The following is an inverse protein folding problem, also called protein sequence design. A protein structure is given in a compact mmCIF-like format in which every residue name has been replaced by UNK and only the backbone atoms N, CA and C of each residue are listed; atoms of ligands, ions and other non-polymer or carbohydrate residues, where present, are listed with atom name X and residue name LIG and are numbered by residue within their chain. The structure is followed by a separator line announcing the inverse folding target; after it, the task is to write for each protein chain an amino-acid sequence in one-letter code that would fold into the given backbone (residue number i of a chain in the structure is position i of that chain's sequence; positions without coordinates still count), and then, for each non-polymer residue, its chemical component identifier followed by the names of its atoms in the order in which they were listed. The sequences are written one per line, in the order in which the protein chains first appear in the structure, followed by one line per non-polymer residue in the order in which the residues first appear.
data_IF_454952019591
#
_entry.id   IF_454952019591
#
_cell.length_a   1.000
_cell.length_b   1.000
_cell.length_c   1.000
_cell.angle_alpha   90.00
_cell.angle_beta   90.00
_cell.angle_gamma   90.00
#
_symmetry.space_group_name_H-M   'P 1'
#
loop_
_entity.id
_entity.type
_entity.pdbx_description
1 polymer ?
#
# COMPACT_ATOMS: atom_id res chain seq x y z
N UNK A 1 -1.44 -48.96 45.30
CA UNK A 1 -2.55 -48.25 43.88
C UNK A 1 -2.78 -46.96 44.15
N UNK A 2 -2.50 -46.21 45.57
CA UNK A 2 -2.83 -45.12 45.61
C UNK A 2 -1.39 -44.23 44.91
N UNK A 3 -0.16 -44.59 45.47
CA UNK A 3 0.82 -44.02 45.04
C UNK A 3 1.16 -43.98 43.45
N UNK A 4 0.62 -45.22 42.72
CA UNK A 4 0.41 -44.94 41.60
C UNK A 4 -0.29 -44.30 40.93
N UNK A 5 -1.27 -43.78 41.46
CA UNK A 5 -2.24 -42.88 40.82
C UNK A 5 -2.03 -41.33 41.11
N UNK A 6 -1.26 -40.76 42.20
CA UNK A 6 -0.80 -39.63 42.36
C UNK A 6 0.16 -39.26 41.71
N UNK A 7 1.02 -40.63 41.16
CA UNK A 7 2.41 -40.19 40.74
C UNK A 7 1.66 -39.71 39.36
N UNK A 8 1.10 -40.54 38.52
CA UNK A 8 0.12 -40.43 37.29
C UNK A 8 -0.56 -39.13 37.28
N UNK A 9 -1.37 -39.03 38.45
CA UNK A 9 -1.65 -36.87 37.96
C UNK A 9 -0.44 -36.48 37.92
N UNK A 10 0.67 -36.47 38.66
CA UNK A 10 1.70 -35.22 38.50
C UNK A 10 1.94 -35.08 37.24
N UNK A 11 3.02 -36.77 37.16
CA UNK A 11 3.43 -36.67 35.62
C UNK A 11 2.33 -36.37 34.69
N UNK A 12 0.75 -36.56 34.28
CA UNK A 12 0.34 -35.54 34.01
C UNK A 12 0.15 -34.01 33.74
N UNK A 13 0.48 -33.38 34.94
CA UNK A 13 0.54 -31.96 34.79
C UNK A 13 2.35 -31.71 34.84
N UNK A 14 3.48 -32.34 35.16
CA UNK A 14 4.39 -32.23 34.41
C UNK A 14 3.94 -32.08 32.78
N UNK A 15 3.38 -33.25 31.98
CA UNK A 15 3.20 -33.21 30.80
C UNK A 15 2.18 -32.33 30.04
N UNK A 16 1.62 -32.15 30.85
CA UNK A 16 0.79 -30.32 30.41
C UNK A 16 1.44 -28.91 30.60
N UNK A 17 2.08 -29.00 31.85
CA UNK A 17 3.15 -27.77 31.94
C UNK A 17 4.38 -27.48 30.75
N UNK A 18 5.00 -28.71 30.21
CA UNK A 18 5.61 -29.02 29.23
C UNK A 18 5.12 -28.90 27.87
N UNK A 19 4.02 -29.59 28.09
CA UNK A 19 3.45 -29.11 26.70
C UNK A 19 2.83 -27.47 26.38
N UNK A 20 1.98 -27.24 27.30
CA UNK A 20 1.80 -25.62 27.09
C UNK A 20 3.52 -24.71 27.09
N UNK A 21 4.33 -25.03 27.68
CA UNK A 21 4.88 -24.68 27.19
C UNK A 21 6.19 -24.51 25.97
N UNK A 22 6.33 -25.58 25.41
CA UNK A 22 5.65 -25.96 24.03
C UNK A 22 5.26 -25.11 23.35
N UNK A 23 3.95 -24.65 23.26
CA UNK A 23 2.75 -24.49 22.52
C UNK A 23 3.37 -23.05 22.38
N UNK A 24 3.77 -22.32 23.77
CA UNK A 24 3.77 -20.50 23.82
C UNK A 24 5.07 -20.52 23.16
N UNK A 25 6.31 -21.52 23.38
CA UNK A 25 7.53 -21.06 22.29
C UNK A 25 7.17 -21.18 20.70
N UNK A 26 6.28 -22.37 20.39
CA UNK A 26 5.89 -22.35 19.00
C UNK A 26 5.01 -21.25 18.68
N UNK A 27 4.26 -20.59 19.68
CA UNK A 27 3.65 -19.46 18.72
C UNK A 27 4.21 -18.40 18.78
N UNK A 28 5.23 -17.71 19.77
CA UNK A 28 6.05 -17.07 19.60
C UNK A 28 7.16 -16.72 18.41
N UNK A 29 7.75 -18.19 18.02
CA UNK A 29 8.54 -18.40 16.84
C UNK A 29 7.85 -17.78 15.56
N UNK A 30 6.68 -18.79 15.47
CA UNK A 30 5.39 -18.26 14.65
C UNK A 30 5.21 -17.03 14.20
N UNK A 31 5.10 -16.40 15.00
CA UNK A 31 4.76 -14.98 15.09
C UNK A 31 5.58 -14.47 14.61
N UNK A 32 6.84 -14.20 14.84
CA UNK A 32 8.25 -13.39 14.38
C UNK A 32 8.03 -13.94 12.90
N UNK A 33 8.02 -14.86 12.53
CA UNK A 33 8.28 -15.28 11.22
C UNK A 33 6.76 -14.90 10.31
N UNK A 34 5.65 -14.84 10.74
CA UNK A 34 4.67 -14.38 10.30
C UNK A 34 4.50 -12.74 10.05
N UNK A 35 5.23 -11.80 10.80
CA UNK A 35 5.55 -10.21 11.01
C UNK A 35 6.58 -10.33 9.93
N UNK A 36 7.13 -10.68 9.66
CA UNK A 36 8.20 -10.47 8.28
C UNK A 36 7.47 -10.98 7.43
N UNK A 37 6.61 -12.23 6.83
CA UNK A 37 6.02 -11.97 5.99
C UNK A 37 5.27 -11.11 5.86
N UNK A 38 4.15 -10.35 7.31
CA UNK A 38 3.47 -9.18 6.92
C UNK A 38 3.93 -7.99 6.58
N UNK A 39 5.21 -7.93 6.68
CA UNK A 39 6.07 -6.22 6.95
C UNK A 39 6.48 -6.66 5.59
N UNK A 40 7.12 -7.48 4.96
CA UNK A 40 7.61 -7.66 3.52
C UNK A 40 6.58 -7.70 2.20
N UNK A 41 4.81 -7.95 2.76
CA UNK A 41 3.95 -7.79 2.03
C UNK A 41 3.49 -6.49 1.64
N UNK A 42 3.43 -5.58 2.57
CA UNK A 42 3.68 -4.18 2.85
C UNK A 42 4.30 -3.46 2.05
N UNK A 43 5.83 -3.74 3.12
CA UNK A 43 6.98 -2.55 2.17
C UNK A 43 7.66 -3.39 1.26
N UNK A 44 7.50 -4.54 0.63
CA UNK A 44 8.22 -5.53 -0.20
C UNK A 44 7.49 -4.73 -1.93
N UNK A 45 8.69 -5.09 -3.16
CA UNK A 45 8.70 -4.61 -3.86
C UNK A 45 7.43 -6.40 -4.80
N UNK A 46 6.05 -6.37 -4.01
CA UNK A 46 5.23 -7.27 -4.98
C UNK A 46 4.93 -7.22 -6.03
N UNK A 47 4.57 -8.25 -6.80
CA UNK A 47 3.40 -7.80 -8.10
C UNK A 47 2.12 -7.33 -7.64
N UNK A 48 1.95 -6.46 -8.79
CA UNK A 48 0.80 -5.31 -8.42
C UNK A 48 -0.45 -5.70 -9.81
N UNK A 49 -1.33 -5.03 -9.61
CA UNK A 49 -2.12 -5.54 -11.02
C UNK A 49 -1.77 -4.09 -11.61
N UNK A 50 -1.88 -4.48 -13.08
CA UNK A 50 -1.05 -3.64 -14.25
C UNK A 50 -2.31 -3.25 -15.74
N UNK A 51 -2.67 -2.17 -15.43
CA UNK A 51 -3.59 -1.88 -16.81
C UNK A 51 -2.40 -1.92 -18.24
N UNK A 52 -3.02 -2.81 -18.98
CA UNK A 52 -2.30 -2.65 -20.24
C UNK A 52 -3.29 -1.89 -21.37
N UNK A 53 -2.97 -0.81 -21.91
CA UNK A 53 -3.72 0.41 -22.87
C UNK A 53 -3.25 -0.08 -24.09
N UNK A 54 -4.25 -0.92 -24.83
CA UNK A 54 -4.66 -0.97 -26.34
C UNK A 54 -5.09 0.18 -27.11
N UNK A 55 -5.73 1.38 -26.83
CA UNK A 55 -6.10 2.32 -27.02
C UNK A 55 -5.02 3.51 -27.18
N UNK A 56 -4.20 3.76 -28.30
CA UNK A 56 -2.98 5.03 -28.84
C UNK A 56 -3.48 5.90 -28.78
N UNK A 57 -4.47 6.08 -28.76
CA UNK A 57 -5.36 7.89 -28.69
C UNK A 57 -5.66 8.14 -26.88
N UNK A 58 -5.62 7.05 -26.13
CA UNK A 58 -5.77 7.31 -24.99
C UNK A 58 -4.50 7.10 -23.91
N UNK A 59 -4.48 8.17 -22.87
CA UNK A 59 -3.46 7.96 -21.92
C UNK A 59 -4.55 7.49 -20.45
N UNK A 60 -3.39 7.19 -19.53
CA UNK A 60 -4.26 6.63 -17.91
C UNK A 60 -2.76 7.62 -16.93
N UNK A 61 -3.65 7.78 -16.46
CA UNK A 61 -3.01 8.96 -15.18
C UNK A 61 -3.87 8.75 -13.75
N UNK A 62 -2.94 8.85 -12.84
CA UNK A 62 -2.96 8.81 -11.68
C UNK A 62 -3.06 10.43 -11.00
N UNK A 63 -4.23 10.86 -9.97
CA UNK A 63 -4.75 12.19 -9.67
C UNK A 63 -4.01 12.41 -7.84
N UNK A 64 -3.80 11.38 -7.46
CA UNK A 64 -3.42 11.74 -5.97
C UNK A 64 -2.68 10.53 -5.47
N UNK A 65 -1.19 11.27 -5.49
CA UNK A 65 0.14 10.65 -4.59
C UNK A 65 0.84 10.75 -4.21
N UNK A 66 1.27 10.54 -2.71
CA UNK A 66 2.37 10.81 -1.96
C UNK A 66 3.32 10.09 -1.80
N UNK A 67 5.09 11.02 -1.62
CA UNK A 67 6.25 10.60 -1.48
C UNK A 67 6.58 10.92 -0.21
N UNK A 68 8.07 10.96 0.40
CA UNK A 68 8.49 11.12 1.70
C UNK A 68 8.22 13.09 1.78
N UNK A 69 7.90 13.57 0.83
CA UNK A 69 7.98 14.77 0.24
C UNK A 69 6.37 15.62 1.19
N UNK A 70 5.48 14.67 1.68
CA UNK A 70 4.78 14.59 2.38
C UNK A 70 4.82 13.89 4.11
N UNK A 71 4.46 14.09 4.95
CA UNK A 71 4.63 13.59 6.57
C UNK A 71 4.20 12.18 6.61
N UNK A 72 3.54 11.45 5.57
CA UNK A 72 2.91 10.46 5.29
C UNK A 72 3.14 9.55 4.45
N UNK A 73 4.16 10.18 3.50
CA UNK A 73 4.91 8.75 2.56
C UNK A 73 6.28 8.20 2.62
N UNK A 74 6.11 6.86 2.40
CA UNK A 74 7.14 5.65 2.47
C UNK A 74 7.83 5.53 1.45
N UNK A 75 7.91 6.55 0.71
CA UNK A 75 8.39 6.09 -1.02
C UNK A 75 9.14 7.53 -1.25
N UNK A 76 10.40 7.74 -1.86
CA UNK A 76 10.63 8.75 -3.20
C UNK A 76 10.45 8.94 -4.64
N UNK A 77 10.04 9.77 -4.70
CA UNK A 77 9.37 10.53 -6.20
C UNK A 77 10.19 9.81 -7.38
N UNK A 78 10.86 9.17 -7.49
CA UNK A 78 12.08 8.29 -8.16
C UNK A 78 11.73 6.81 -8.38
N UNK A 79 10.97 5.94 -7.27
CA UNK A 79 10.29 5.14 -7.01
C UNK A 79 8.49 5.30 -7.33
N UNK A 80 8.23 6.34 -7.02
CA UNK A 80 6.82 6.94 -7.32
C UNK A 80 6.61 6.82 -8.92
N UNK A 81 7.41 7.13 -10.22
CA UNK A 81 7.56 7.06 -11.05
C UNK A 81 7.64 5.93 -11.71
N UNK A 82 8.46 4.75 -10.80
CA UNK A 82 8.96 3.53 -11.07
C UNK A 82 7.66 2.38 -10.78
N UNK A 83 7.08 2.81 -10.05
CA UNK A 83 5.33 2.39 -9.60
C UNK A 83 4.28 2.33 -10.64
N UNK A 84 4.35 3.73 -11.12
CA UNK A 84 3.45 4.37 -11.48
C UNK A 84 3.53 3.77 -13.28
N UNK A 85 5.06 4.07 -13.66
CA UNK A 85 5.49 2.98 -14.71
C UNK A 85 5.04 1.66 -15.11
N UNK A 86 5.21 0.70 -13.66
CA UNK A 86 5.15 -0.98 -13.97
C UNK A 86 3.32 -0.89 -14.00
N UNK A 87 2.99 -0.38 -13.17
CA UNK A 87 0.87 -0.30 -13.12
C UNK A 87 0.45 0.22 -14.19
N UNK A 88 1.04 0.46 -15.34
CA UNK A 88 0.29 1.40 -16.94
C UNK A 88 -0.01 2.67 -16.79
N UNK A 89 0.42 3.62 -16.07
CA UNK A 89 0.14 4.95 -16.20
C UNK A 89 1.20 5.42 -16.98
N UNK A 90 0.67 6.68 -17.93
CA UNK A 90 1.53 7.35 -18.91
C UNK A 90 1.52 8.91 -18.36
N UNK A 91 0.80 9.03 -17.12
CA UNK A 91 0.74 10.46 -16.17
C UNK A 91 0.88 10.25 -14.81
N UNK A 92 1.08 11.10 -14.04
CA UNK A 92 0.47 11.09 -12.47
C UNK A 92 1.09 12.46 -11.76
N UNK A 93 0.17 12.79 -10.98
CA UNK A 93 -0.04 14.09 -10.35
C UNK A 93 0.79 13.49 -8.92
N UNK A 94 1.60 14.40 -8.04
CA UNK A 94 2.13 13.90 -6.97
C UNK A 94 1.63 15.67 -6.35
N UNK A 95 0.75 14.93 -5.12
CA UNK A 95 -0.25 15.62 -4.47
C UNK A 95 0.66 15.65 -2.89
N UNK A 96 1.58 16.24 -2.75
CA UNK A 96 1.94 16.38 -1.33
C UNK A 96 0.78 17.15 -0.16
N UNK A 97 1.22 16.54 0.70
CA UNK A 97 0.24 17.46 1.83
C UNK A 97 0.35 19.18 1.56
N UNK A 98 -0.74 19.70 1.70
CA UNK A 98 -0.11 21.29 1.72
C UNK A 98 0.97 22.09 0.85
N UNK A 99 1.75 21.27 0.25
CA UNK A 99 2.41 22.44 0.07
C UNK A 99 3.18 21.72 -1.76
N UNK A 100 3.81 22.11 -2.71
CA UNK A 100 4.38 21.65 -3.76
C UNK A 100 6.05 22.20 -4.65
N UNK A 101 6.60 22.77 -3.65
CA UNK A 101 7.93 23.21 -4.04
C UNK A 101 8.92 22.18 -4.57
N UNK A 102 9.05 21.05 -3.57
CA UNK A 102 10.41 20.05 -4.41
C UNK A 102 9.29 19.00 -5.43
N UNK A 103 7.86 19.36 -5.56
CA UNK A 103 7.38 18.81 -6.42
C UNK A 103 7.75 19.72 -7.45
N UNK A 104 7.51 20.70 -8.08
CA UNK A 104 7.84 21.66 -9.29
C UNK A 104 9.12 21.48 -9.28
N UNK A 105 9.95 21.61 -8.27
CA UNK A 105 11.46 20.92 -9.08
C UNK A 105 11.64 19.88 -9.75
N UNK A 106 10.63 18.86 -8.84
CA UNK A 106 11.30 17.59 -10.00
C UNK A 106 10.54 17.26 -11.26
N UNK A 107 9.55 17.70 -11.41
CA UNK A 107 8.98 18.37 -12.93
C UNK A 107 9.63 18.97 -13.67
N UNK A 108 10.20 19.97 -13.03
CA UNK A 108 11.31 20.95 -13.83
C UNK A 108 12.72 19.75 -14.07
N UNK A 109 13.29 19.37 -13.51
CA UNK A 109 13.99 18.34 -13.47
C UNK A 109 13.73 16.95 -14.91
N UNK A 110 12.51 16.82 -14.78
CA UNK A 110 12.10 15.64 -15.89
C UNK A 110 12.04 16.49 -17.04
N UNK A 111 11.29 17.79 -16.89
CA UNK A 111 11.22 19.06 -18.40
C UNK A 111 12.58 19.59 -19.08
N UNK A 112 13.77 19.13 -18.66
CA UNK A 112 15.07 19.69 -18.50
C UNK A 112 15.74 17.82 -19.00
N UNK A 113 14.65 16.82 -18.60
CA UNK A 113 15.61 15.62 -19.51
C UNK A 113 16.29 14.73 -18.33
N UNK A 114 16.59 15.46 -17.14
CA UNK A 114 17.38 14.91 -16.23
C UNK A 114 16.49 13.66 -15.36
N UNK A 115 15.22 13.75 -16.19
CA UNK A 115 14.14 12.44 -15.61
C UNK A 115 13.87 11.28 -16.64
N UNK A 116 13.28 10.35 -16.25
CA UNK A 116 13.04 9.39 -17.93
C UNK A 116 11.57 10.28 -18.05
N UNK A 117 11.06 10.53 -19.17
CA UNK A 117 9.97 11.07 -19.94
C UNK A 117 8.51 10.16 -19.45
N UNK A 118 8.82 9.11 -19.13
CA UNK A 118 7.20 8.38 -19.06
C UNK A 118 7.89 7.82 -17.97
N UNK A 119 6.67 7.70 -16.01
CA UNK A 119 5.30 8.73 -16.29
C UNK A 119 5.75 10.05 -16.42
N UNK A 120 4.93 10.93 -17.07
CA UNK A 120 4.85 12.16 -16.99
C UNK A 120 4.12 12.82 -15.62
N UNK A 121 5.48 13.59 -14.95
CA UNK A 121 4.85 14.23 -13.79
C UNK A 121 4.08 15.25 -13.74
N UNK A 122 3.08 15.38 -13.18
CA UNK A 122 2.75 17.07 -13.00
C UNK A 122 2.53 17.21 -11.80
N UNK A 123 2.72 18.77 -11.27
CA UNK A 123 2.21 19.39 -10.12
C UNK A 123 0.71 19.34 -9.45
N UNK A 124 0.78 18.71 -8.01
CA UNK A 124 -0.69 19.20 -7.07
C UNK A 124 -0.07 19.19 -5.73
N UNK A 125 -1.08 19.41 -4.81
CA UNK A 125 -0.88 19.62 -3.68
C UNK A 125 -2.75 18.67 -2.92
N UNK A 126 -2.09 17.81 -1.96
CA UNK A 126 -3.78 17.40 -1.22
C UNK A 126 -3.64 18.33 -0.36
N UNK A 127 -4.41 19.72 -0.29
CA UNK A 127 -4.96 20.56 0.42
C UNK A 127 -5.89 20.37 1.80
N UNK A 128 -5.31 20.19 3.26
CA UNK A 128 -6.00 20.39 3.91
C UNK A 128 -6.71 20.86 4.75
N UNK A 129 -7.83 21.25 4.07
CA UNK A 129 -8.76 22.37 4.25
C UNK A 129 -9.75 21.46 5.88
N UNK A 130 -10.84 22.15 4.80
CA UNK A 130 -12.14 21.41 5.60
C UNK A 130 -12.48 20.04 5.49
N UNK A 131 -12.13 19.51 4.35
CA UNK A 131 -11.99 18.33 3.66
C UNK A 131 -11.03 18.41 2.95
N UNK A 132 -9.98 17.05 2.83
CA UNK A 132 -8.91 16.70 1.81
C UNK A 132 -9.20 16.99 0.30
N UNK A 133 -8.32 18.17 -0.38
CA UNK A 133 -8.48 18.38 -1.32
C UNK A 133 -7.50 18.69 -2.51
N UNK A 134 -7.51 18.05 -3.89
CA UNK A 134 -6.52 17.69 -4.40
C UNK A 134 -6.67 18.94 -5.59
N UNK A 135 -5.24 20.12 -5.30
CA UNK A 135 -5.14 21.25 -6.25
C UNK A 135 -4.29 20.34 -7.45
N UNK A 136 -4.81 20.43 -8.77
CA UNK A 136 -4.39 19.78 -9.82
C UNK A 136 -3.75 21.01 -10.94
N UNK A 137 -2.31 20.30 -11.53
CA UNK A 137 -2.06 21.18 -12.61
C UNK A 137 -1.14 22.30 -11.90
N UNK A 138 -1.12 22.76 -10.50
CA UNK A 138 -0.07 24.00 -10.45
C UNK A 138 1.03 23.86 -11.38
N UNK A 139 1.72 25.48 -11.31
CA UNK A 139 2.44 25.94 -12.14
C UNK A 139 3.32 26.92 -11.03
N UNK A 140 3.02 27.22 -9.99
CA UNK A 140 3.42 27.79 -9.04
C UNK A 140 3.82 27.44 -7.72
N UNK A 141 5.05 27.79 -7.06
CA UNK A 141 5.04 27.51 -5.74
C UNK A 141 3.63 27.70 -4.47
N UNK A 142 2.92 26.76 -3.83
CA UNK A 142 2.00 27.11 -3.20
C UNK A 142 2.08 26.17 -1.60
N UNK A 143 1.77 26.66 -0.22
CA UNK A 143 1.70 26.53 0.48
C UNK A 143 0.64 26.48 0.98
N UNK A 144 -0.45 25.88 1.16
CA UNK A 144 -1.70 26.17 2.14
C UNK A 144 -2.00 26.03 3.22
N UNK A 145 -0.75 25.52 4.05
CA UNK A 145 -0.97 25.40 5.70
C UNK A 145 -2.20 26.19 6.58
N UNK A 146 -3.32 25.62 7.06
CA UNK A 146 -4.20 26.31 8.09
C UNK A 146 -4.90 27.44 6.89
N UNK A 147 -4.67 27.37 5.60
CA UNK A 147 -5.87 28.56 4.78
C UNK A 147 -7.21 27.85 4.71
N UNK A 148 -8.05 28.66 4.71
CA UNK A 148 -9.32 28.68 4.12
C UNK A 148 -9.93 27.83 3.27
N UNK A 149 -10.80 26.91 2.55
CA UNK A 149 -11.08 26.68 1.41
C UNK A 149 -11.14 27.31 0.27
N UNK A 150 -11.88 28.53 0.55
CA UNK A 150 -12.19 29.61 -0.49
C UNK A 150 -10.87 30.27 -1.11
N UNK A 151 -10.24 30.71 -0.80
CA UNK A 151 -8.88 31.86 -0.58
C UNK A 151 -8.04 30.43 -1.48
N UNK A 152 -7.73 29.08 -1.29
CA UNK A 152 -7.10 28.01 -1.68
C UNK A 152 -7.87 27.79 -2.88
N UNK A 153 -8.61 27.80 -3.14
CA UNK A 153 -9.60 26.86 -4.47
C UNK A 153 -9.55 28.45 -5.89
N UNK A 154 -9.97 29.33 -4.80
CA UNK A 154 -9.42 30.72 -5.90
C UNK A 154 -8.10 30.65 -6.56
N UNK A 155 -7.09 30.81 -5.39
CA UNK A 155 -5.94 30.67 -5.86
C UNK A 155 -5.37 29.74 -6.72
N UNK A 156 -5.41 28.38 -6.96
CA UNK A 156 -5.36 27.13 -7.16
C UNK A 156 -6.21 28.10 -9.09
N UNK A 157 -7.54 27.97 -9.07
CA UNK A 157 -7.99 28.76 -10.47
C UNK A 157 -7.39 29.97 -10.49
N UNK A 158 -6.98 30.29 -10.26
CA UNK A 158 -5.86 31.87 -10.83
C UNK A 158 -4.79 31.03 -11.48
N UNK A 159 -4.04 30.19 -10.76
CA UNK A 159 -2.54 29.78 -11.41
C UNK A 159 -2.70 28.72 -12.46
N UNK A 160 -4.20 28.64 -12.92
CA UNK A 160 -4.89 27.91 -14.15
C UNK A 160 -5.25 26.44 -13.55
N UNK A 161 -5.13 26.29 -12.72
CA UNK A 161 -5.57 24.56 -12.23
C UNK A 161 -7.02 24.34 -11.71
N UNK A 162 -7.05 23.07 -12.18
CA UNK A 162 -8.10 23.20 -11.07
C UNK A 162 -8.57 22.23 -9.54
N UNK A 163 -9.46 21.94 -8.73
CA UNK A 163 -9.87 21.37 -7.79
C UNK A 163 -10.91 20.53 -7.60
N UNK A 164 -10.59 19.06 -7.01
CA UNK A 164 -11.34 18.21 -6.62
C UNK A 164 -11.22 17.80 -5.31
N UNK A 165 -12.65 17.51 -4.40
CA UNK A 165 -12.47 16.89 -3.58
C UNK A 165 -12.05 15.36 -3.20
N UNK A 166 -11.20 15.19 -2.46
CA UNK A 166 -10.47 14.25 -2.39
C UNK A 166 -11.45 13.17 -1.14
N UNK A 167 -11.72 11.97 -0.96
CA UNK A 167 -12.04 10.38 -0.67
C UNK A 167 -13.19 11.58 0.39
N UNK A 168 -14.51 12.16 -0.06
CA UNK A 168 -15.12 12.33 0.83
C UNK A 168 -16.27 12.11 1.60
N UNK A 169 -15.98 10.84 1.00
CA UNK A 169 -16.68 9.32 1.74
C UNK A 169 -15.69 8.88 2.76
N UNK A 170 -14.78 9.27 3.38
CA UNK A 170 -14.07 8.74 4.69
C UNK A 170 -14.71 9.40 5.66
N UNK A 171 -14.90 10.86 5.86
CA UNK A 171 -15.50 11.85 6.69
C UNK A 171 -16.65 12.61 6.72
N UNK A 172 -17.17 12.87 5.67
CA UNK A 172 -18.39 13.24 5.40
C UNK A 172 -18.58 14.67 5.93
N UNK A 173 -17.53 15.46 6.22
CA UNK A 173 -17.21 16.47 7.15
C UNK A 173 -18.39 17.43 6.64
N UNK A 174 -18.12 18.00 5.70
CA UNK A 174 -19.63 19.47 5.12
C UNK A 174 -20.22 18.57 3.80
N UNK A 175 -21.52 18.96 3.58
CA UNK A 175 -22.26 17.90 2.29
C UNK A 175 -21.46 18.38 1.14
N UNK A 176 -21.68 17.53 -0.01
CA UNK A 176 -21.49 17.70 -1.17
C UNK A 176 -21.94 19.37 -1.75
N UNK A 177 -22.70 19.76 -1.07
CA UNK A 177 -23.26 20.97 -2.04
C UNK A 177 -22.64 22.34 -1.60
N UNK A 178 -22.15 22.03 -0.58
CA UNK A 178 -21.19 22.89 0.71
C UNK A 178 -19.89 23.27 -0.45
N UNK A 179 -19.16 22.54 -1.06
CA UNK A 179 -17.71 22.09 -1.70
C UNK A 179 -18.14 22.21 -2.96
N UNK A 180 -19.92 22.14 -3.81
CA UNK A 180 -20.08 23.03 -4.89
C UNK A 180 -20.27 24.72 -4.90
N UNK A 181 -20.57 24.93 -3.63
CA UNK A 181 -20.96 26.54 -3.73
C UNK A 181 -19.47 27.04 -3.91
N UNK A 182 -18.64 26.51 -3.05
CA UNK A 182 -17.02 27.37 -2.69
C UNK A 182 -16.65 27.34 -4.31
N UNK A 183 -17.15 26.47 -5.12
CA UNK A 183 -16.24 26.40 -6.57
C UNK A 183 -15.51 25.18 -7.15
N UNK A 184 -15.97 24.01 -6.42
CA UNK A 184 -14.73 23.01 -6.74
C UNK A 184 -15.46 22.52 -8.19
N UNK A 185 -13.95 21.61 -9.11
CA UNK A 185 -14.41 21.62 -9.95
C UNK A 185 -14.61 20.09 -10.37
N UNK A 186 -14.65 18.91 -9.34
CA UNK A 186 -14.74 17.51 -9.68
C UNK A 186 -14.71 17.04 -7.95
N UNK A 187 -15.22 15.49 -8.04
CA UNK A 187 -14.85 14.72 -6.66
C UNK A 187 -14.21 13.72 -7.17
N UNK A 188 -12.88 13.04 -5.89
CA UNK A 188 -13.57 11.79 -6.01
C UNK A 188 -14.53 10.58 -5.88
N UNK A 189 -14.47 9.57 -6.96
CA UNK A 189 -15.36 8.74 -6.68
C UNK A 189 -15.04 7.40 -6.49
N UNK A 190 -13.73 7.02 -6.30
CA UNK A 190 -13.05 5.97 -6.09
C UNK A 190 -11.76 6.26 -5.49
N UNK A 191 -11.36 5.45 -4.14
CA UNK A 191 -9.98 5.78 -3.80
C UNK A 191 -9.51 4.30 -3.41
N UNK A 192 -8.40 4.14 -3.27
CA UNK A 192 -7.51 2.76 -2.57
C UNK A 192 -7.95 2.77 -1.83
N UNK A 193 -7.41 3.30 -0.68
CA UNK A 193 -7.57 3.81 0.31
C UNK A 193 -8.81 3.35 1.43
N UNK A 194 -9.63 3.64 1.02
CA UNK A 194 -10.96 4.36 1.46
C UNK A 194 -12.10 3.10 0.86
N UNK A 195 -12.90 2.44 1.12
CA UNK A 195 -13.77 1.48 1.10
C UNK A 195 -15.45 1.70 1.32
N UNK A 196 -16.29 2.55 0.84
CA UNK A 196 -17.53 2.85 0.43
C UNK A 196 -18.42 2.09 -0.41
N UNK A 197 -19.66 2.25 0.08
CA UNK A 197 -20.77 1.49 -0.20
C UNK A 197 -21.07 2.01 -2.03
N UNK A 198 -21.63 0.99 -3.15
CA UNK A 198 -22.05 1.57 -4.09
C UNK A 198 -22.81 2.33 -4.38
N UNK A 199 -23.66 2.10 -3.61
CA UNK A 199 -25.02 3.57 -3.36
C UNK A 199 -24.51 4.67 -3.33
N UNK A 200 -23.53 5.20 -2.31
CA UNK A 200 -22.89 6.41 -2.13
C UNK A 200 -22.09 6.96 -3.55
N UNK A 201 -21.16 5.63 -3.78
CA UNK A 201 -21.00 6.06 -5.07
C UNK A 201 -21.52 6.93 -6.10
N UNK A 202 -22.91 6.21 -6.37
CA UNK A 202 -23.67 6.63 -7.28
C UNK A 202 -24.54 8.14 -7.01
N UNK A 203 -24.69 8.49 -5.84
CA UNK A 203 -24.46 9.45 -5.42
C UNK A 203 -23.87 10.73 -5.57
N UNK A 204 -22.52 10.31 -5.29
CA UNK A 204 -21.40 11.70 -6.12
C UNK A 204 -21.67 11.66 -7.58
N UNK A 205 -21.94 10.65 -8.09
CA UNK A 205 -21.94 10.61 -9.39
C UNK A 205 -23.02 11.25 -10.01
N UNK A 206 -24.48 11.11 -9.38
CA UNK A 206 -25.53 11.71 -10.01
C UNK A 206 -24.97 13.17 -9.72
N UNK A 207 -24.46 13.81 -8.28
CA UNK A 207 -24.27 15.16 -8.17
C UNK A 207 -23.33 16.07 -9.01
N UNK A 208 -22.84 14.87 -9.42
CA UNK A 208 -21.18 15.51 -10.16
C UNK A 208 -21.97 15.40 -11.87
N UNK A 209 -22.77 14.84 -12.03
CA UNK A 209 -24.26 15.09 -13.57
C UNK A 209 -24.69 15.80 -13.61
N UNK A 210 -25.66 16.00 -12.32
CA UNK A 210 -26.60 17.58 -12.18
C UNK A 210 -25.64 18.77 -11.95
N UNK A 211 -24.51 18.71 -11.67
CA UNK A 211 -23.51 20.46 -11.28
C UNK A 211 -22.43 20.18 -12.36
N UNK A 212 -22.44 19.43 -13.49
CA UNK A 212 -21.35 19.70 -14.38
C UNK A 212 -20.13 19.22 -14.25
N UNK A 213 -19.70 18.57 -12.82
CA UNK A 213 -17.93 18.62 -12.80
C UNK A 213 -17.73 17.04 -13.46
N UNK A 214 -16.44 17.18 -13.20
CA UNK A 214 -15.77 15.94 -13.60
C UNK A 214 -15.43 14.99 -12.38
N UNK A 215 -15.04 13.92 -12.73
CA UNK A 215 -14.90 12.78 -11.78
C UNK A 215 -13.59 11.94 -12.08
N UNK A 216 -12.99 11.58 -10.82
CA UNK A 216 -12.19 10.91 -10.68
C UNK A 216 -11.73 10.01 -9.79
N UNK A 217 -10.64 9.04 -10.49
CA UNK A 217 -10.50 8.09 -9.16
C UNK A 217 -8.58 8.32 -9.09
N UNK A 218 -8.53 7.54 -7.71
CA UNK A 218 -7.38 7.95 -6.99
C UNK A 218 -6.75 6.91 -6.56
N UNK A 219 -5.41 6.13 -7.08
CA UNK A 219 -4.79 5.39 -6.16
C UNK A 219 -4.16 5.98 -4.68
N UNK A 220 -4.14 7.14 -4.27
CA UNK A 220 -3.61 7.77 -3.47
C UNK A 220 -2.61 7.23 -2.14
N UNK A 221 -1.33 6.46 -3.30
CA UNK A 221 -0.34 5.61 -3.15
C UNK A 221 0.48 6.38 -1.98
N UNK A 222 1.09 5.88 -1.31
CA UNK A 222 2.02 6.14 0.01
C UNK A 222 3.47 5.52 -0.43
N UNK A 223 3.36 4.45 -1.13
CA UNK A 223 4.41 3.75 -1.05
C UNK A 223 4.44 2.54 -0.38
N UNK A 224 3.22 2.11 0.52
CA UNK A 224 3.20 0.87 1.06
C UNK A 224 1.75 0.03 0.46
N UNK A 225 2.02 -1.05 0.13
CA UNK A 225 1.52 -2.17 -0.78
C UNK A 225 1.25 -1.95 -1.67
N UNK A 226 1.48 -2.61 -2.53
CA UNK A 226 2.16 -2.76 -4.02
C UNK A 226 0.87 -2.80 -4.78
N UNK A 227 -0.47 -2.81 -4.39
CA UNK A 227 -1.37 -3.42 -5.56
C UNK A 227 -1.66 -1.88 -6.14
N UNK A 228 -2.11 -1.43 -7.30
CA UNK A 228 -3.04 -0.14 -8.09
C UNK A 228 -4.20 -0.85 -8.19
N UNK A 229 -5.39 0.09 -8.09
CA UNK A 229 -6.62 -0.55 -8.26
C UNK A 229 -7.76 0.65 -9.27
N UNK A 230 -6.87 1.34 -9.31
CA UNK A 230 -7.94 2.63 -9.97
C UNK A 230 -7.07 3.60 -10.82
N UNK A 231 -7.58 3.59 -12.40
CA UNK A 231 -7.02 4.59 -13.28
C UNK A 231 -8.02 5.69 -13.94
N UNK A 232 -7.89 7.06 -14.49
CA UNK A 232 -8.14 7.70 -14.82
C UNK A 232 -7.99 7.49 -17.15
N UNK A 233 -8.67 7.48 -17.35
CA UNK A 233 -8.73 8.04 -18.62
C UNK A 233 -9.63 8.59 -19.25
N UNK A 234 -8.16 9.39 -20.58
CA UNK A 234 -8.44 10.39 -21.33
C UNK A 234 -7.96 9.96 -22.65
N UNK A 235 -8.92 10.77 -23.67
CA UNK A 235 -8.12 10.68 -25.21
C UNK A 235 -7.49 12.34 -25.12
N UNK A 236 -6.28 12.22 -25.43
CA UNK A 236 -5.19 12.94 -25.77
C UNK A 236 -4.69 12.36 -27.01
N UNK A 237 -5.15 12.84 -28.66
CA UNK A 237 -4.20 12.33 -29.89
C UNK A 237 -3.15 13.01 -29.57
N UNK A 238 -1.78 11.99 -30.14
CA UNK A 238 -0.60 12.55 -30.41
C UNK A 238 0.45 12.78 -28.77
N UNK A 239 -0.49 12.59 -28.06
CA UNK A 239 0.53 12.40 -26.19
C UNK A 239 2.23 12.33 -26.32
N UNK A 240 2.65 11.53 -27.47
CA UNK A 240 4.25 11.13 -27.33
C UNK A 240 4.63 12.40 -28.06
N UNK A 241 4.16 13.28 -28.62
CA UNK A 241 5.03 14.16 -29.79
C UNK A 241 4.44 15.42 -28.94
N UNK A 242 3.66 15.84 -28.11
CA UNK A 242 4.06 16.87 -26.78
C UNK A 242 4.84 17.27 -26.33
N UNK A 243 4.84 18.33 -26.12
CA UNK A 243 6.37 18.69 -24.94
C UNK A 243 5.98 18.47 -23.78
N UNK A 244 6.35 18.32 -22.60
CA UNK A 244 6.05 18.08 -21.23
C UNK A 244 4.90 19.54 -20.67
N UNK A 245 5.06 21.02 -21.33
CA UNK A 245 3.93 21.55 -20.86
C UNK A 245 2.14 21.35 -21.77
N UNK A 246 2.61 21.09 -22.80
CA UNK A 246 1.67 20.90 -23.76
C UNK A 246 0.68 19.67 -22.92
N UNK A 247 1.61 18.58 -22.56
CA UNK A 247 1.29 17.00 -21.82
C UNK A 247 -0.11 17.43 -20.47
N UNK A 248 0.88 18.46 -19.61
CA UNK A 248 0.15 18.75 -18.91
C UNK A 248 -1.37 19.84 -18.99
N UNK A 249 -1.25 20.98 -19.74
CA UNK A 249 -2.17 21.95 -20.16
C UNK A 249 -3.12 21.04 -20.70
N UNK A 250 -3.00 19.98 -21.54
CA UNK A 250 -3.97 18.62 -22.42
C UNK A 250 -4.75 18.45 -21.27
N UNK A 251 -4.40 18.06 -20.47
CA UNK A 251 -5.37 17.04 -19.39
C UNK A 251 -6.45 18.28 -18.46
N UNK A 252 -5.42 19.27 -18.28
CA UNK A 252 -6.12 20.45 -17.11
C UNK A 252 -7.41 20.85 -18.22
N UNK A 253 -7.19 21.12 -19.34
CA UNK A 253 -8.04 21.72 -20.44
C UNK A 253 -9.42 21.13 -20.37
N UNK A 254 -8.82 19.48 -21.01
CA UNK A 254 -9.50 18.51 -20.78
C UNK A 254 -11.29 18.14 -19.92
N UNK A 255 -10.32 18.37 -18.73
CA UNK A 255 -10.71 18.24 -17.23
C UNK A 255 -11.98 19.40 -17.27
N UNK A 256 -11.39 20.48 -18.04
CA UNK A 256 -12.17 21.75 -17.80
C UNK A 256 -13.10 22.05 -18.22
N UNK A 257 -12.80 21.52 -19.66
CA UNK A 257 -14.04 22.17 -20.60
C UNK A 257 -15.07 20.67 -20.72
N UNK A 258 -14.56 19.57 -20.95
CA UNK A 258 -15.39 18.34 -21.00
C UNK A 258 -16.01 18.03 -19.63
N UNK A 259 -15.43 18.50 -18.66
CA UNK A 259 -16.51 18.43 -16.98
C UNK A 259 -17.08 17.03 -17.02
N UNK A 260 -18.53 16.72 -16.80
CA UNK A 260 -18.58 15.39 -16.34
C UNK A 260 -17.82 14.02 -17.29
N UNK A 261 -17.84 14.46 -18.56
CA UNK A 261 -17.87 13.30 -19.63
C UNK A 261 -16.12 13.54 -19.58
N UNK A 262 -15.35 14.13 -19.00
CA UNK A 262 -14.20 14.44 -19.49
C UNK A 262 -13.16 12.67 -19.40
N UNK A 263 -13.43 12.12 -18.25
CA UNK A 263 -12.62 10.98 -17.64
C UNK A 263 -13.51 9.94 -17.39
N UNK A 264 -13.25 8.92 -17.71
CA UNK A 264 -13.12 7.21 -17.50
C UNK A 264 -12.81 6.57 -16.57
N UNK A 265 -13.03 6.54 -15.15
CA UNK A 265 -12.51 5.72 -14.15
C UNK A 265 -12.48 4.39 -14.41
N UNK A 266 -11.82 3.50 -14.32
CA UNK A 266 -11.57 2.13 -14.42
C UNK A 266 -10.81 2.23 -13.31
N UNK A 267 -11.57 0.83 -12.47
CA UNK A 267 -11.42 0.26 -11.42
C UNK A 267 -11.34 -1.26 -11.36
N UNK A 268 -10.43 -1.88 -11.11
CA UNK A 268 -10.48 -3.24 -10.97
C UNK A 268 -10.86 -3.92 -9.53
N UNK A 269 -11.30 -4.66 -9.32
CA UNK A 269 -12.32 -5.24 -8.36
C UNK A 269 -11.90 -6.59 -8.57
N UNK A 270 -11.31 -7.46 -7.49
CA UNK A 270 -10.74 -9.04 -7.98
C UNK A 270 -11.17 -10.21 -6.32
N UNK A 271 -11.99 -9.15 -5.31
CA UNK A 271 -12.59 -9.34 -4.16
C UNK A 271 -13.93 -8.73 -4.02
N UNK A 272 -14.79 -9.56 -3.26
CA UNK A 272 -16.14 -8.90 -3.03
C UNK A 272 -16.03 -8.12 -1.80
N UNK A 273 -16.18 -6.83 -1.30
CA UNK A 273 -16.27 -6.07 -0.21
C UNK A 273 -17.82 -7.20 0.40
N UNK A 274 -16.84 -7.49 1.81
CA UNK A 274 -16.80 -8.37 2.90
C UNK A 274 -17.94 -7.04 3.86
N UNK A 275 -19.22 -7.62 3.98
CA UNK A 275 -19.88 -7.23 5.30
C UNK A 275 -19.22 -7.24 7.17
N UNK A 276 -19.14 -6.24 7.67
CA UNK A 276 -17.96 -6.43 9.14
C UNK A 276 -18.60 -7.18 9.68
N UNK A 277 -19.65 -8.06 9.46
CA UNK A 277 -19.82 -9.57 10.42
C UNK A 277 -19.14 -10.61 9.60
N UNK A 278 -19.33 -10.67 8.50
CA UNK A 278 -18.33 -11.90 7.52
C UNK A 278 -17.11 -11.29 7.28
N UNK A 279 -16.19 -10.69 8.24
CA UNK A 279 -14.77 -10.30 7.89
C UNK A 279 -13.98 -11.74 8.28
N UNK A 280 -14.17 -12.15 9.26
CA UNK A 280 -13.92 -13.11 9.86
C UNK A 280 -14.07 -14.73 9.55
N UNK A 281 -14.41 -14.75 8.32
CA UNK A 281 -14.77 -15.63 7.61
C UNK A 281 -14.12 -15.66 5.68
N UNK A 282 -13.47 -14.05 6.18
CA UNK A 282 -13.24 -13.33 4.84
C UNK A 282 -11.72 -14.85 4.19
N UNK A 283 -10.51 -14.98 4.80
CA UNK A 283 -9.71 -16.19 4.83
C UNK A 283 -10.02 -17.39 4.32
N UNK A 284 -11.34 -17.56 4.57
CA UNK A 284 -12.03 -18.99 3.62
C UNK A 284 -13.13 -18.29 2.24
N UNK A 285 -13.10 -17.36 2.27
CA UNK A 285 -14.14 -16.98 1.45
C UNK A 285 -12.86 -16.21 -0.01
N UNK A 286 -11.82 -15.57 0.37
CA UNK A 286 -10.34 -15.38 -0.44
C UNK A 286 -10.00 -16.12 -1.16
N UNK A 287 -9.75 -17.55 -0.44
CA UNK A 287 -9.21 -18.45 -0.79
C UNK A 287 -9.96 -19.13 -2.07
N UNK A 288 -11.37 -19.40 -1.85
CA UNK A 288 -12.55 -19.79 -3.19
C UNK A 288 -12.72 -18.81 -4.34
N UNK A 289 -12.69 -17.36 -3.64
CA UNK A 289 -12.48 -16.56 -4.96
C UNK A 289 -11.52 -15.96 -5.77
N UNK A 290 -10.07 -16.74 -5.20
CA UNK A 290 -8.93 -16.95 -6.15
C UNK A 290 -8.58 -18.05 -7.24
N UNK A 291 -9.69 -19.00 -6.04
CA UNK A 291 -9.66 -20.25 -7.04
C UNK A 291 -10.27 -20.17 -8.44
N UNK A 292 -11.59 -19.33 -8.05
CA UNK A 292 -12.81 -18.93 -8.98
C UNK A 292 -12.07 -18.10 -10.44
N UNK A 293 -10.75 -17.26 -9.98
CA UNK A 293 -10.44 -16.70 -10.95
C UNK A 293 -9.22 -17.27 -11.77
N UNK A 294 -8.90 -18.44 -11.62
CA UNK A 294 -8.11 -19.23 -11.96
C UNK A 294 -8.04 -19.70 -14.12
N UNK A 295 -6.79 -19.00 -14.66
CA UNK A 295 -6.70 -19.16 -15.95
C UNK A 295 -6.37 -20.51 -16.59
N UNK A 296 -6.50 -21.22 -17.44
CA UNK A 296 -5.54 -22.97 -17.46
C UNK A 296 -4.29 -22.89 -17.16
N UNK A 297 -3.62 -21.93 -17.46
CA UNK A 297 -1.89 -22.32 -17.30
C UNK A 297 -2.15 -22.01 -15.50
N UNK A 298 -2.81 -21.49 -15.04
CA UNK A 298 -2.39 -21.30 -13.58
C UNK A 298 -3.03 -22.85 -12.54
N UNK A 299 -4.19 -23.04 -13.47
CA UNK A 299 -4.37 -24.66 -12.91
C UNK A 299 -3.41 -25.61 -13.23
N UNK A 300 -3.02 -25.41 -14.27
CA UNK A 300 -1.64 -26.51 -14.39
C UNK A 300 -0.33 -26.22 -13.60
N UNK A 301 -0.45 -24.56 -13.39
CA UNK A 301 1.13 -24.47 -12.40
C UNK A 301 0.48 -25.12 -11.45
N UNK A 302 -0.73 -25.01 -10.32
CA UNK A 302 -1.19 -25.62 -9.28
C UNK A 302 -0.81 -27.68 -9.39
N UNK A 303 -1.59 -27.97 -10.39
CA UNK A 303 -0.90 -29.15 -10.16
C UNK A 303 0.13 -29.72 -10.16
N UNK A 304 1.18 -29.18 -11.13
CA UNK A 304 2.82 -29.28 -10.57
C UNK A 304 3.00 -28.49 -9.32
N UNK A 305 2.65 -27.74 -8.19
CA UNK A 305 2.99 -27.62 -7.37
C UNK A 305 2.65 -28.53 -5.99
N UNK A 306 1.33 -29.12 -6.23
CA UNK A 306 0.47 -30.25 -5.80
C UNK A 306 2.04 -31.28 -5.94
N UNK A 307 2.22 -31.54 -7.07
CA UNK A 307 2.91 -32.82 -7.65
C UNK A 307 4.28 -32.72 -6.62
N UNK A 308 5.07 -31.21 -7.09
CA UNK A 308 6.20 -30.54 -5.99
C UNK A 308 5.98 -31.16 -4.26
N UNK A 309 4.70 -30.76 -3.89
CA UNK A 309 4.60 -31.28 -2.25
C UNK A 309 4.63 -32.81 -2.11
N UNK A 310 4.11 -33.12 -3.09
CA UNK A 310 4.23 -34.61 -2.81
C UNK A 310 5.41 -35.72 -2.61
N UNK A 311 6.10 -34.61 -3.98
CA UNK A 311 7.52 -35.51 -3.74
C UNK A 311 8.51 -34.81 -2.49
N UNK A 312 8.11 -33.87 -2.00
CA UNK A 312 8.96 -33.08 -0.91
C UNK A 312 8.10 -33.77 0.37
N UNK A 313 7.32 -34.55 0.53
CA UNK A 313 6.77 -35.56 1.35
C UNK A 313 7.58 -36.32 1.88
N UNK A 314 8.81 -37.02 0.71
CA UNK A 314 9.30 -38.56 0.35
C UNK A 314 10.68 -38.44 1.99
N UNK A 315 10.74 -39.79 2.39
CA UNK A 315 10.74 -39.53 3.99
C UNK A 315 12.25 -39.19 4.26
N UNK A 316 13.14 -38.64 3.81
CA UNK A 316 14.40 -38.54 4.21
C UNK A 316 14.65 -36.81 5.01
N UNK A 317 14.13 -36.08 4.08
CA UNK A 317 14.27 -34.95 3.86
C UNK A 317 13.32 -34.23 5.39
N UNK A 318 12.27 -34.91 5.11
CA UNK A 318 10.90 -34.82 6.13
C UNK A 318 11.53 -35.11 7.58
N UNK A 319 12.17 -36.22 7.73
CA UNK A 319 13.01 -36.53 8.66
C UNK A 319 14.19 -35.57 9.76
N UNK A 320 14.55 -34.66 8.43
CA UNK A 320 15.79 -33.73 8.85
C UNK A 320 15.24 -32.96 9.44
N UNK A 321 14.07 -32.42 8.76
CA UNK A 321 13.70 -31.12 9.31
C UNK A 321 12.16 -31.29 10.21
N UNK A 322 11.81 -32.72 10.98
CA UNK A 322 10.75 -32.99 11.73
C UNK A 322 11.80 -33.31 13.32
N UNK A 323 12.79 -33.86 13.32
CA UNK A 323 13.93 -34.58 14.15
C UNK A 323 14.17 -32.88 15.17
N UNK A 324 14.17 -31.55 14.60
CA UNK A 324 14.45 -30.77 15.39
C UNK A 324 13.88 -29.29 15.17
N UNK A 325 12.34 -29.44 14.82
CA UNK A 325 11.39 -28.69 14.97
C UNK A 325 11.64 -27.01 15.66
N UNK A 326 12.26 -26.99 17.10
CA UNK A 326 12.13 -25.76 17.60
C UNK A 326 13.60 -25.51 17.13
N UNK A 327 14.73 -25.93 16.99
CA UNK A 327 15.63 -25.32 16.54
C UNK A 327 15.92 -24.81 14.88
N UNK A 328 14.97 -25.45 13.81
CA UNK A 328 15.35 -25.19 12.70
C UNK A 328 14.34 -23.64 12.78
N UNK A 329 12.67 -23.48 13.57
CA UNK A 329 11.89 -22.45 13.56
C UNK A 329 12.63 -21.41 14.10
N UNK A 330 13.92 -21.43 15.41
CA UNK A 330 14.11 -20.09 15.80
C UNK A 330 15.44 -20.12 14.96
N UNK A 331 15.94 -20.86 14.06
CA UNK A 331 16.90 -20.20 13.42
C UNK A 331 16.18 -19.24 12.39
N UNK A 332 15.28 -19.71 11.46
CA UNK A 332 13.95 -18.99 10.52
C UNK A 332 13.59 -17.94 11.03
N UNK A 333 13.49 -17.92 12.51
CA UNK A 333 12.97 -16.44 12.77
C UNK A 333 13.89 -15.48 13.24
N UNK A 334 14.84 -15.80 13.78
CA UNK A 334 16.19 -15.19 13.54
C UNK A 334 16.45 -14.66 12.26
N UNK A 335 16.85 -15.13 11.36
CA UNK A 335 17.01 -14.77 10.12
C UNK A 335 16.10 -13.71 9.25
N UNK A 336 14.87 -13.61 10.04
CA UNK A 336 13.63 -12.94 9.83
C UNK A 336 13.90 -11.81 10.58
N UNK A 337 14.14 -12.12 11.92
CA UNK A 337 14.27 -10.89 12.95
C UNK A 337 15.48 -10.15 12.40
N UNK A 338 17.00 -10.43 11.97
CA UNK A 338 17.82 -9.83 11.04
C UNK A 338 16.74 -9.04 10.12
N UNK A 339 16.20 -9.47 9.23
CA UNK A 339 15.94 -8.89 7.65
C UNK A 339 14.61 -7.12 8.24
N UNK A 340 14.32 -8.00 9.73
CA UNK A 340 13.39 -6.92 9.97
C UNK A 340 14.28 -5.70 10.81
N UNK A 341 14.91 -6.06 11.30
CA UNK A 341 16.38 -4.71 11.83
C UNK A 341 16.90 -4.27 10.45
N UNK A 342 17.58 -5.43 9.54
CA UNK A 342 18.15 -4.34 8.34
C UNK A 342 17.13 -3.18 7.95
N UNK A 343 15.49 -3.75 7.69
CA UNK A 343 14.89 -2.97 7.31
C UNK A 343 14.67 -1.39 8.07
N UNK A 344 14.71 -1.66 9.59
CA UNK A 344 14.43 -0.61 10.56
C UNK A 344 15.79 0.66 10.44
N UNK A 345 16.54 -0.26 10.27
CA UNK A 345 18.05 0.96 10.13
C UNK A 345 17.84 1.30 8.72
N UNK A 346 17.51 0.89 7.48
CA UNK A 346 17.03 1.29 6.28
C UNK A 346 16.48 2.71 5.95
N UNK A 347 15.23 2.50 7.27
CA UNK A 347 14.38 3.43 7.44
C UNK A 347 14.73 4.60 8.18
N UNK A 348 15.86 4.45 8.84
CA UNK A 348 16.46 5.50 10.01
C UNK A 348 17.34 6.23 9.14
N UNK A 349 17.87 5.32 7.96
CA UNK A 349 19.36 6.14 7.20
C UNK A 349 17.93 7.15 6.14
N UNK A 350 16.90 6.64 5.66
CA UNK A 350 16.34 7.62 5.14
C UNK A 350 15.88 8.46 5.47
N UNK A 351 15.56 8.68 6.85
CA UNK A 351 14.91 9.67 7.88
C UNK A 351 15.76 10.75 8.08
N UNK A 352 17.36 10.37 8.36
CA UNK A 352 18.09 11.81 8.37
C UNK A 352 17.91 13.12 7.54
N UNK A 353 17.65 12.68 6.22
CA UNK A 353 17.43 14.19 5.39
C UNK A 353 16.19 15.02 5.51
N UNK A 354 14.96 13.80 6.15
CA UNK A 354 13.67 14.27 6.18
C UNK A 354 12.99 14.84 7.80
N UNK A 355 14.26 14.80 8.57
CA UNK A 355 13.45 15.18 9.46
C UNK A 355 13.18 16.88 10.07
N UNK A 356 12.12 16.77 10.78
CA UNK A 356 11.08 17.60 10.70
C UNK A 356 10.59 18.03 9.47
N UNK A 357 9.93 16.91 8.77
CA UNK A 357 9.20 16.86 7.65
C UNK A 357 8.86 15.49 6.98
N UNK A 358 9.09 14.22 7.57
CA UNK A 358 8.87 13.31 7.45
C UNK A 358 8.78 12.37 8.79
N UNK A 359 7.98 12.28 9.60
CA UNK A 359 8.36 11.26 10.90
C UNK A 359 7.75 10.38 10.78
N UNK A 360 7.37 9.24 9.38
CA UNK A 360 6.99 8.12 9.29
C UNK A 360 8.32 6.70 9.33
N UNK A 361 9.12 7.41 8.67
CA UNK A 361 10.45 7.06 8.25
C UNK A 361 11.34 6.80 9.66
N UNK A 362 10.69 7.70 10.14
CA UNK A 362 11.96 7.38 11.40
C UNK A 362 10.99 6.50 12.81
N UNK A 363 9.56 6.70 12.77
CA UNK A 363 9.21 6.06 13.91
C UNK A 363 8.98 4.51 13.38
N UNK A 364 8.96 4.23 12.22
CA UNK A 364 9.10 2.48 11.86
C UNK A 364 10.18 2.23 11.71
N UNK A 365 11.19 3.04 11.37
CA UNK A 365 12.45 2.63 11.46
C UNK A 365 13.10 2.33 12.95
N UNK A 366 12.74 2.80 13.57
CA UNK A 366 12.88 2.65 15.20
C UNK A 366 12.27 1.76 16.00
N UNK A 367 10.91 1.30 15.24
CA UNK A 367 9.79 0.37 15.62
C UNK A 367 10.64 -0.97 15.46
N UNK A 368 10.69 -0.84 13.84
CA UNK A 368 11.16 -2.25 13.36
C UNK A 368 12.57 -2.54 14.17
N UNK A 369 13.46 -1.80 14.16
CA UNK A 369 14.88 -1.36 14.45
C UNK A 369 14.28 -2.48 16.06
N UNK A 370 13.92 -2.03 17.14
CA UNK A 370 13.62 -2.50 18.49
C UNK A 370 13.18 -3.88 18.22
N UNK A 371 12.22 -3.97 17.53
CA UNK A 371 11.54 -5.37 17.04
C UNK A 371 12.32 -6.31 16.65
N UNK A 372 13.28 -6.23 15.46
CA UNK A 372 13.88 -6.95 15.05
C UNK A 372 15.21 -7.41 16.05
N UNK A 373 15.50 -6.54 17.16
CA UNK A 373 16.46 -7.05 18.34
C UNK A 373 15.40 -7.93 19.42
N UNK A 374 14.78 -7.38 19.44
CA UNK A 374 13.44 -8.33 20.82
C UNK A 374 13.42 -9.80 19.65
N UNK A 375 13.09 -9.97 18.87
CA UNK A 375 12.76 -11.30 18.33
C UNK A 375 14.01 -12.16 18.39
N UNK A 376 14.87 -11.20 17.38
CA UNK A 376 16.59 -12.31 17.68
C UNK A 376 16.88 -12.58 19.10
N UNK A 377 17.03 -11.93 20.06
CA UNK A 377 17.24 -12.31 21.54
C UNK A 377 16.81 -13.33 21.99
N UNK A 378 15.18 -13.57 21.88
CA UNK A 378 14.24 -14.44 22.23
C UNK A 378 14.75 -15.56 21.35
N UNK A 379 14.79 -15.62 19.65
CA UNK A 379 15.47 -16.66 18.96
C UNK A 379 16.62 -17.46 19.11
N UNK A 380 17.67 -16.70 19.88
CA UNK A 380 19.04 -17.19 20.26
C UNK A 380 18.56 -17.45 21.68
N UNK A 381 18.15 -17.08 22.69
CA UNK A 381 17.53 -17.86 23.89
C UNK A 381 17.17 -18.80 23.30
N UNK A 382 16.30 -19.11 22.75
CA UNK A 382 15.47 -20.27 22.49
C UNK A 382 16.53 -21.40 22.16
N UNK A 383 17.38 -21.39 21.01
CA UNK A 383 18.22 -21.91 20.64
C UNK A 383 19.25 -22.36 21.41
N UNK A 384 19.80 -21.44 22.42
CA UNK A 384 20.52 -21.55 23.39
C UNK A 384 20.23 -22.52 24.74
N UNK A 385 19.53 -22.53 24.84
CA UNK A 385 18.77 -23.34 25.81
C UNK A 385 18.34 -24.82 25.58
N UNK A 386 18.04 -24.76 24.30
CA UNK A 386 17.58 -26.32 23.99
C UNK A 386 19.25 -26.98 23.43
N UNK A 387 19.75 -26.29 23.36
CA UNK A 387 21.43 -26.62 23.27
C UNK A 387 21.71 -27.74 24.54
N UNK A 388 21.53 -26.15 25.61
CA UNK A 388 22.00 -26.74 27.24
C UNK A 388 21.16 -27.78 27.52
N UNK A 389 19.63 -28.17 27.42
CA UNK A 389 19.01 -29.16 28.01
C UNK A 389 19.28 -30.51 27.39
N UNK A 390 19.48 -30.97 25.85
CA UNK A 390 19.31 -32.09 25.00
C UNK A 390 21.42 -32.45 25.42
N UNK A 391 21.98 -31.83 25.85
CA UNK A 391 23.26 -32.31 26.61
C UNK A 391 22.93 -32.87 28.01
N UNK A 392 21.67 -32.39 28.67
CA UNK A 392 22.10 -33.19 29.96
C UNK A 392 20.72 -34.36 29.66
N UNK A 393 20.12 -34.32 28.52
CA UNK A 393 19.11 -35.75 28.39
C UNK A 393 20.12 -36.68 27.97
N UNK A 394 21.50 -36.27 27.79
CA UNK A 394 22.14 -37.72 27.37
C UNK A 394 23.10 -38.07 27.99
N UNK A 395 23.59 -37.55 29.44
CA UNK A 395 24.17 -37.85 30.68
C UNK A 395 23.27 -38.21 31.84
N UNK A 396 22.13 -38.74 31.51
CA UNK A 396 21.18 -39.56 32.62
C UNK A 396 20.99 -40.80 32.04
#
# INVERSE_FOLDING_TARGET
MFFAFVKRIFYKQISLISALGRWAVLSVLLSGLWLMIFIYMISGPLPSNTIINHDSGRILFNTHTHSHWSHDGLISPKQQMSWHKRNGYDAFFLTEHNHNKNTLRFVNEQKKGLLPKVPHIIAGIEFSGSNHMLLLGLKSPFITFSLDDKPVIDSTHQDGGLVAVAHWFSDEHNSIQYYIDKGVDGFEIDNRNNVFSNNLRQQIIELCRENNLFMLGSADYHGYGSAAHVWNGIKIPNWESLSHQEKTDSIIAHLKETRFNANNVFRYIDRPVFKKWSIWASPFYSVITYFKGLIFIQVVSWFVWIVLFQLFKQKSYYRFLMNDKIHSLSALCFISSMGILVLGLSYLQKAKPLVGFNEQYQEFGLNFSILGIIIGFVSLSIIWLNKKFSHVELKN
#
